data_IF_488562447088
#
_entry.id   IF_488562447088
#
_cell.length_a   1.000
_cell.length_b   1.000
_cell.length_c   1.000
_cell.angle_alpha   90.00
_cell.angle_beta   90.00
_cell.angle_gamma   90.00
#
_symmetry.space_group_name_H-M   'P 1'
#
loop_
_entity.id
_entity.type
_entity.pdbx_description
1 polymer ?
#
# COMPACT_ATOMS: atom_id res chain seq x y z
N UNK A 1 -19.77 9.30 0.33
CA UNK A 1 -19.85 8.94 1.68
C UNK A 1 -18.03 8.38 1.67
N UNK A 2 -17.18 9.03 2.46
CA UNK A 2 -15.98 8.49 2.91
C UNK A 2 -15.86 7.84 3.73
N UNK A 3 -15.76 6.81 4.09
CA UNK A 3 -15.52 6.05 5.23
C UNK A 3 -13.84 6.10 5.53
N UNK A 4 -13.64 6.87 6.19
CA UNK A 4 -11.71 7.11 6.62
C UNK A 4 -12.20 6.57 8.14
N UNK A 5 -11.58 5.13 8.42
CA UNK A 5 -11.90 4.47 9.35
C UNK A 5 -11.45 5.56 10.57
N UNK A 6 -11.73 5.48 11.92
CA UNK A 6 -10.93 6.39 12.75
C UNK A 6 -10.08 5.39 13.20
N UNK A 7 -8.88 6.30 13.61
CA UNK A 7 -8.09 6.22 14.31
C UNK A 7 -6.81 5.25 13.39
N UNK A 8 -5.97 5.79 12.22
CA UNK A 8 -4.68 5.43 11.66
C UNK A 8 -3.56 6.77 12.49
N UNK A 9 -3.29 7.03 13.06
CA UNK A 9 -1.99 8.37 13.11
C UNK A 9 -0.83 7.50 12.22
N UNK A 10 -0.87 6.46 11.76
CA UNK A 10 -0.35 5.23 10.92
C UNK A 10 -0.28 6.08 9.36
N UNK A 11 0.84 6.15 8.98
CA UNK A 11 1.13 6.92 7.94
C UNK A 11 1.27 5.58 6.74
N UNK A 12 0.25 5.70 5.73
CA UNK A 12 -0.39 4.87 4.99
C UNK A 12 0.08 4.83 3.60
N UNK A 13 0.66 4.21 2.53
CA UNK A 13 0.86 4.74 1.30
C UNK A 13 0.31 3.46 0.45
N UNK A 14 -0.74 3.95 -0.12
CA UNK A 14 -2.00 2.88 -1.20
C UNK A 14 -0.95 2.43 -2.48
N UNK A 15 -1.36 1.23 -2.90
CA UNK A 15 -0.74 0.72 -4.22
C UNK A 15 -2.51 0.54 -4.62
N UNK A 16 -2.32 1.29 -6.16
CA UNK A 16 -3.61 0.97 -7.10
C UNK A 16 -3.34 0.54 -8.33
N UNK A 17 -4.10 -0.40 -9.02
CA UNK A 17 -4.33 -0.96 -10.18
C UNK A 17 -5.24 -0.73 -10.70
N UNK A 18 -5.43 0.06 -11.94
CA UNK A 18 -6.34 0.21 -12.52
C UNK A 18 -7.44 1.02 -11.72
N UNK A 19 -8.68 0.92 -11.12
CA UNK A 19 -9.30 1.20 -10.20
C UNK A 19 -9.78 0.43 -8.47
N UNK A 20 -9.10 -0.20 -8.64
CA UNK A 20 -8.47 -1.39 -7.49
C UNK A 20 -7.72 -1.08 -6.63
N UNK A 21 -7.46 -0.99 -5.38
CA UNK A 21 -6.37 -0.85 -4.66
C UNK A 21 -6.19 -2.78 -4.52
N UNK A 22 -4.48 -2.66 -4.46
CA UNK A 22 -4.00 -3.72 -4.77
C UNK A 22 -2.99 -4.33 -2.96
N UNK A 23 -2.84 -3.45 -2.91
CA UNK A 23 -1.95 -3.57 -1.18
C UNK A 23 -1.21 -1.90 -0.99
N UNK A 24 -1.14 -1.85 0.75
CA UNK A 24 -1.30 -0.83 1.24
C UNK A 24 0.38 -1.42 1.76
N UNK A 25 1.44 -0.36 2.09
CA UNK A 25 2.61 -0.41 2.52
C UNK A 25 2.39 1.01 3.94
N UNK A 26 2.68 0.38 5.01
CA UNK A 26 2.37 1.14 6.05
C UNK A 26 3.66 1.03 7.32
N UNK A 27 3.72 2.16 8.07
CA UNK A 27 4.77 2.78 8.65
C UNK A 27 4.01 2.87 10.24
N UNK A 28 3.85 2.22 10.87
CA UNK A 28 4.10 2.47 12.93
C UNK A 28 5.07 2.35 13.53
N UNK A 29 4.70 3.77 13.84
CA UNK A 29 6.32 4.41 14.93
C UNK A 29 6.64 2.90 15.92
N UNK A 30 7.58 3.00 15.67
CA UNK A 30 8.75 1.68 16.37
C UNK A 30 8.29 0.39 15.44
N UNK A 31 7.97 0.05 14.89
CA UNK A 31 7.75 -1.37 13.80
C UNK A 31 8.59 -1.11 12.45
N UNK A 32 8.50 -2.37 11.78
CA UNK A 32 9.30 -2.50 10.36
C UNK A 32 8.19 -2.34 9.26
N UNK A 33 8.83 -1.62 8.38
CA UNK A 33 7.20 -1.47 7.41
C UNK A 33 6.97 -2.69 7.16
N UNK A 34 5.15 -2.36 7.11
CA UNK A 34 4.73 -3.90 6.74
C UNK A 34 3.72 -3.46 5.40
N UNK A 35 3.23 -4.77 4.33
CA UNK A 35 2.58 -4.42 3.79
C UNK A 35 1.29 -5.38 3.50
N UNK A 36 0.10 -5.02 3.57
CA UNK A 36 -0.79 -5.60 2.90
C UNK A 36 -1.33 -6.00 1.95
N UNK A 37 -1.52 -7.08 1.64
CA UNK A 37 -2.12 -7.30 -0.13
C UNK A 37 -3.39 -7.69 -0.24
N UNK A 38 -3.91 -7.21 -0.74
CA UNK A 38 -5.60 -7.78 -1.49
C UNK A 38 -5.92 -8.59 -2.36
N UNK A 39 -6.92 -9.55 -2.17
CA UNK A 39 -7.06 -10.25 -3.18
C UNK A 39 -7.46 -9.86 -4.28
N UNK A 40 -6.89 -10.23 -5.65
CA UNK A 40 -7.71 -10.13 -7.22
C UNK A 40 -9.42 -9.78 -6.87
N UNK A 41 -10.15 -9.78 -7.72
CA UNK A 41 -11.46 -9.48 -7.50
C UNK A 41 -11.99 -11.05 -8.29
N UNK A 42 -12.97 -11.46 -7.92
CA UNK A 42 -13.34 -12.78 -8.80
C UNK A 42 -12.45 -13.99 -8.96
N UNK A 43 -11.61 -14.29 -7.44
CA UNK A 43 -10.76 -15.18 -7.45
C UNK A 43 -9.95 -15.17 -8.28
N UNK A 44 -9.38 -14.29 -9.17
CA UNK A 44 -8.75 -13.91 -10.15
C UNK A 44 -7.07 -13.81 -9.77
N UNK A 45 -5.99 -13.84 -10.66
CA UNK A 45 -5.13 -13.25 -9.80
C UNK A 45 -4.39 -11.64 -10.33
N UNK A 46 -3.24 -10.80 -9.57
CA UNK A 46 -2.75 -9.89 -9.77
C UNK A 46 -1.80 -10.15 -10.69
N UNK A 47 -1.67 -9.30 -11.93
CA UNK A 47 -0.82 -9.42 -12.79
C UNK A 47 0.30 -8.09 -12.94
N UNK A 48 1.60 -7.85 -12.72
CA UNK A 48 2.48 -7.03 -12.70
C UNK A 48 3.36 -7.13 -13.56
N UNK A 49 4.04 -5.81 -14.23
CA UNK A 49 5.25 -5.60 -14.39
C UNK A 49 6.04 -5.96 -13.18
N UNK A 50 7.00 -6.77 -13.42
CA UNK A 50 8.29 -7.01 -11.53
C UNK A 50 8.44 -5.53 -11.18
N UNK A 51 9.56 -5.42 -12.45
CA UNK A 51 10.32 -3.96 -11.99
C UNK A 51 9.51 -2.66 -11.69
N UNK A 52 7.97 -2.60 -12.16
CA UNK A 52 7.16 -1.24 -11.92
C UNK A 52 6.55 -2.10 -10.43
N UNK A 53 6.44 -3.09 -10.02
CA UNK A 53 5.86 -3.17 -9.04
C UNK A 53 6.55 -3.22 -8.02
N UNK A 54 8.20 -3.30 -8.22
CA UNK A 54 9.15 -3.20 -7.28
C UNK A 54 9.23 -1.78 -6.92
N UNK A 55 9.17 -0.81 -8.17
CA UNK A 55 9.17 0.92 -8.16
C UNK A 55 8.30 1.15 -7.13
N UNK A 56 7.29 0.90 -7.22
CA UNK A 56 5.58 1.28 -6.45
C UNK A 56 6.62 0.68 -5.04
N UNK A 57 6.76 0.21 -4.54
CA UNK A 57 7.05 -0.29 -3.60
C UNK A 57 8.06 0.53 -2.48
N UNK A 58 9.63 0.68 -2.88
CA UNK A 58 10.44 1.42 -2.84
C UNK A 58 9.75 2.92 -2.93
N UNK A 59 9.22 3.39 -3.84
CA UNK A 59 8.62 4.93 -3.60
C UNK A 59 7.29 5.40 -2.81
N UNK A 60 6.46 3.86 -2.20
CA UNK A 60 5.91 3.68 -0.83
C UNK A 60 6.51 4.00 0.39
N UNK A 61 7.98 3.50 0.25
CA UNK A 61 8.56 3.53 1.66
C UNK A 61 9.60 4.81 1.52
N UNK A 62 10.18 5.48 0.67
CA UNK A 62 10.66 6.99 0.45
C UNK A 62 9.52 7.76 1.30
N UNK A 63 8.32 7.99 0.67
CA UNK A 63 7.14 8.63 1.00
C UNK A 63 6.95 8.48 2.04
N UNK A 64 6.97 7.36 2.58
CA UNK A 64 6.22 7.45 4.80
C UNK A 64 7.78 7.15 5.20
N UNK A 65 9.41 7.50 4.34
CA UNK A 65 10.10 7.76 5.35
C UNK A 65 10.34 9.47 5.73
N UNK A 66 9.91 9.98 4.62
CA UNK A 66 9.93 11.60 4.23
C UNK A 66 8.76 12.39 5.50
N UNK A 67 7.67 11.78 5.63
CA UNK A 67 6.93 12.04 6.71
C UNK A 67 6.59 10.71 7.73
N UNK A 68 7.63 11.69 8.70
CA UNK A 68 7.73 10.44 9.75
C UNK A 68 6.54 10.63 11.29
#
# INVERSE_FOLDING_TARGET
MVTSPPDRESMVFEIWHENRQVAEVSKEPGRSYEIEIYPAANNGIWHFDLSEFKAMLEDGIKELASNP
#
